data_IF_608038613393
#
_entry.id   IF_608038613393
#
_cell.length_a   1.000
_cell.length_b   1.000
_cell.length_c   1.000
_cell.angle_alpha   90.00
_cell.angle_beta   90.00
_cell.angle_gamma   90.00
#
_symmetry.space_group_name_H-M   'P 1'
#
loop_
_entity.id
_entity.type
_entity.pdbx_description
1 polymer ?
#
# COMPACT_ATOMS: atom_id res chain seq x y z
N UNK A 1 71.09 7.52 18.57
CA UNK A 1 69.82 7.69 18.07
C UNK A 1 69.34 7.11 16.87
N UNK A 2 68.01 6.16 17.03
CA UNK A 2 67.28 5.93 15.76
C UNK A 2 66.18 5.48 16.45
N UNK A 3 64.90 6.59 16.10
CA UNK A 3 63.35 6.24 17.02
C UNK A 3 62.76 5.35 16.08
N UNK A 4 62.29 4.55 15.93
CA UNK A 4 61.45 3.52 14.99
C UNK A 4 60.15 4.21 14.85
N UNK A 5 59.56 5.12 13.42
CA UNK A 5 58.87 5.40 12.55
C UNK A 5 57.28 4.68 12.96
N UNK A 6 56.07 5.03 13.94
CA UNK A 6 55.10 4.28 13.50
C UNK A 6 54.29 4.76 12.78
N UNK A 7 53.87 4.43 11.50
CA UNK A 7 53.36 4.90 10.45
C UNK A 7 51.45 4.81 10.94
N UNK A 8 51.05 5.73 11.26
CA UNK A 8 49.80 5.26 11.47
C UNK A 8 48.78 5.16 9.59
N UNK A 9 48.51 4.21 9.59
CA UNK A 9 47.19 4.32 8.41
C UNK A 9 46.14 4.34 8.86
N UNK A 10 45.63 5.62 8.46
CA UNK A 10 44.38 5.95 8.19
C UNK A 10 43.53 5.05 6.85
N UNK A 11 42.88 4.48 7.36
CA UNK A 11 41.77 3.64 6.17
C UNK A 11 41.33 4.55 6.78
N UNK A 12 40.50 4.94 5.50
CA UNK A 12 38.86 5.74 5.44
C UNK A 12 37.92 4.72 4.56
N UNK A 13 37.23 4.36 5.98
CA UNK A 13 36.16 3.10 4.93
C UNK A 13 35.06 3.99 4.79
N UNK A 14 34.77 4.10 3.24
CA UNK A 14 33.23 4.75 2.46
C UNK A 14 32.25 3.73 2.85
N UNK A 15 31.37 4.41 3.71
CA UNK A 15 30.49 3.44 4.55
C UNK A 15 29.15 3.51 2.97
N UNK A 16 29.22 2.89 1.90
CA UNK A 16 28.20 3.04 1.01
C UNK A 16 26.82 2.72 1.85
N UNK A 17 25.72 3.46 2.32
CA UNK A 17 24.66 3.66 2.20
C UNK A 17 23.88 3.32 1.05
N UNK A 18 23.67 1.90 1.05
CA UNK A 18 22.31 1.70 0.10
C UNK A 18 21.05 2.74 0.46
N UNK A 19 20.17 2.32 -0.22
CA UNK A 19 19.01 3.23 -0.12
C UNK A 19 17.68 2.08 -0.05
N UNK A 20 17.09 2.22 0.99
CA UNK A 20 16.33 0.92 0.84
C UNK A 20 14.98 1.53 -0.05
N UNK A 21 14.66 1.03 -0.82
CA UNK A 21 13.50 1.34 -2.06
C UNK A 21 12.32 0.50 -1.85
N UNK A 22 11.01 0.40 -1.63
CA UNK A 22 9.79 0.01 -1.34
C UNK A 22 9.86 -0.79 -2.50
N UNK A 23 9.45 -1.52 -2.61
CA UNK A 23 9.26 -2.98 -3.67
C UNK A 23 7.37 -2.58 -4.48
N UNK A 24 7.51 -2.36 -5.04
CA UNK A 24 6.16 -2.19 -5.54
C UNK A 24 5.70 -3.56 -6.21
N UNK A 25 4.46 -3.75 -5.48
CA UNK A 25 3.66 -5.42 -5.46
C UNK A 25 2.46 -4.73 -6.46
N UNK A 26 1.64 -3.70 -6.35
CA UNK A 26 0.37 -3.41 -6.93
C UNK A 26 0.29 -2.10 -7.32
N UNK A 27 -0.48 -1.59 -8.49
CA UNK A 27 -0.61 -0.05 -8.49
C UNK A 27 -1.90 -0.24 -9.41
N UNK A 28 -2.74 0.63 -9.04
CA UNK A 28 -3.98 0.53 -9.69
C UNK A 28 -4.67 1.94 -9.55
N UNK A 29 -4.57 3.03 -10.54
CA UNK A 29 -5.23 4.55 -10.71
C UNK A 29 -6.74 4.58 -11.71
N UNK A 30 -7.38 2.94 -12.07
CA UNK A 30 -8.74 2.99 -12.68
C UNK A 30 -8.62 3.98 -14.63
N UNK A 31 -7.38 4.59 -14.48
CA UNK A 31 -7.09 5.62 -15.84
C UNK A 31 -7.26 4.85 -16.65
N UNK A 32 -6.55 3.91 -17.20
CA UNK A 32 -6.68 2.42 -18.58
C UNK A 32 -7.94 2.19 -18.47
N UNK A 33 -9.45 2.05 -17.39
CA UNK A 33 -10.62 1.21 -17.48
C UNK A 33 -11.47 2.15 -18.57
N UNK A 34 -11.92 1.82 -19.52
CA UNK A 34 -12.92 2.22 -19.67
C UNK A 34 -14.30 2.84 -19.47
N UNK A 35 -15.20 4.30 -18.87
CA UNK A 35 -16.02 4.46 -18.04
C UNK A 35 -17.07 3.90 -18.59
N UNK A 36 -17.62 2.71 -17.72
CA UNK A 36 -18.83 1.57 -18.21
C UNK A 36 -19.40 1.68 -16.97
N UNK A 37 -21.10 1.40 -16.60
CA UNK A 37 -21.65 0.83 -15.42
C UNK A 37 -21.61 -0.47 -15.65
N UNK A 38 -21.43 -1.19 -14.07
CA UNK A 38 -21.83 -2.82 -14.04
C UNK A 38 -20.58 -3.34 -14.96
N UNK A 39 -19.07 -2.96 -15.07
CA UNK A 39 -18.63 -3.42 -15.57
C UNK A 39 -17.51 -4.16 -15.15
N UNK A 40 -16.92 -5.00 -15.83
CA UNK A 40 -15.32 -5.59 -15.47
C UNK A 40 -14.16 -5.15 -15.84
N UNK A 41 -13.03 -5.35 -14.48
CA UNK A 41 -12.10 -4.34 -14.67
C UNK A 41 -10.75 -5.44 -14.94
N UNK A 42 -9.54 -4.68 -15.32
CA UNK A 42 -8.07 -5.42 -15.80
C UNK A 42 -7.77 -5.86 -15.20
N UNK A 43 -7.58 -5.60 -14.27
CA UNK A 43 -6.70 -5.82 -12.78
C UNK A 43 -7.28 -6.63 -11.40
N UNK A 44 -9.04 -6.52 -11.46
CA UNK A 44 -9.33 -6.96 -10.49
C UNK A 44 -10.88 -7.81 -10.99
N UNK A 45 -10.83 -8.89 -10.07
CA UNK A 45 -12.54 -9.56 -10.20
C UNK A 45 -13.63 -9.10 -9.93
N UNK A 46 -14.67 -8.47 -10.35
CA UNK A 46 -15.70 -8.06 -9.79
C UNK A 46 -16.80 -9.57 -9.40
N UNK A 47 -17.23 -9.11 -8.33
CA UNK A 47 -17.99 -10.67 -7.50
C UNK A 47 -19.07 -10.44 -6.47
N UNK A 48 -19.88 -10.12 -6.30
CA UNK A 48 -21.45 -10.45 -5.76
C UNK A 48 -21.79 -9.33 -5.57
N UNK A 49 -21.87 -8.42 -7.34
CA UNK A 49 -22.77 -7.83 -7.24
C UNK A 49 -21.75 -6.85 -8.22
N UNK A 50 -22.22 -5.49 -8.59
CA UNK A 50 -21.33 -4.41 -9.51
C UNK A 50 -20.54 -3.81 -9.04
N UNK A 51 -19.78 -2.89 -9.90
CA UNK A 51 -19.14 -1.57 -9.70
C UNK A 51 -19.21 -0.81 -11.10
N UNK A 52 -19.42 0.33 -11.00
CA UNK A 52 -19.19 1.32 -12.29
C UNK A 52 -17.74 2.05 -12.26
N UNK A 53 -17.18 2.15 -13.06
CA UNK A 53 -16.22 3.17 -13.89
C UNK A 53 -16.75 4.68 -13.75
N UNK A 54 -16.57 5.53 -13.01
CA UNK A 54 -16.85 6.55 -13.55
C UNK A 54 -15.92 7.84 -13.44
N UNK A 55 -15.80 8.83 -13.86
CA UNK A 55 -14.96 9.82 -13.74
C UNK A 55 -14.87 11.40 -14.96
N UNK A 56 -14.37 11.90 -15.48
CA UNK A 56 -14.13 12.84 -16.09
C UNK A 56 -15.17 13.03 -17.23
N UNK A 57 -16.14 13.78 -16.95
CA UNK A 57 -17.14 13.87 -17.80
C UNK A 57 -18.47 12.52 -17.87
N UNK A 58 -18.75 11.97 -16.82
CA UNK A 58 -19.58 10.55 -16.66
C UNK A 58 -18.97 10.51 -15.40
N UNK A 59 -20.13 10.79 -14.59
CA UNK A 59 -20.47 11.07 -12.99
C UNK A 59 -18.88 11.20 -12.54
N UNK A 60 -18.83 12.54 -12.49
CA UNK A 60 -17.33 13.54 -12.17
C UNK A 60 -18.03 13.69 -10.80
N UNK A 61 -17.74 12.60 -9.94
CA UNK A 61 -17.76 13.97 -8.62
C UNK A 61 -16.69 14.42 -7.80
N UNK A 62 -15.26 13.95 -8.48
CA UNK A 62 -14.02 14.16 -8.18
C UNK A 62 -13.16 14.89 -9.27
N UNK A 63 -13.72 16.02 -10.01
CA UNK A 63 -13.00 17.01 -10.51
C UNK A 63 -11.59 17.01 -11.26
N UNK A 64 -10.68 16.65 -12.03
CA UNK A 64 -9.49 16.39 -12.04
C UNK A 64 -8.59 15.23 -11.76
N UNK A 65 -9.28 14.16 -11.47
CA UNK A 65 -8.36 12.66 -10.65
C UNK A 65 -8.80 11.69 -11.64
N UNK A 66 -9.11 11.93 -12.90
CA UNK A 66 -9.44 11.08 -14.50
C UNK A 66 -10.47 10.06 -13.75
N UNK A 67 -10.32 9.00 -14.01
CA UNK A 67 -11.21 7.76 -13.83
C UNK A 67 -11.22 6.68 -12.74
N UNK A 68 -12.41 6.39 -12.00
CA UNK A 68 -12.27 5.89 -10.30
C UNK A 68 -13.51 5.03 -9.93
N UNK A 69 -13.48 4.23 -9.32
CA UNK A 69 -14.68 3.64 -8.78
C UNK A 69 -15.94 4.00 -8.40
N UNK A 70 -16.66 3.56 -8.51
CA UNK A 70 -17.83 3.57 -8.04
C UNK A 70 -18.01 2.26 -7.05
N UNK A 71 -17.76 1.61 -5.65
CA UNK A 71 -18.11 0.58 -5.36
C UNK A 71 -19.28 -0.37 -5.28
N UNK A 72 -20.49 0.66 -5.57
CA UNK A 72 -22.01 0.11 -5.02
C UNK A 72 -22.45 -0.12 -6.70
N UNK A 73 -22.01 0.31 -7.85
CA UNK A 73 -22.45 -0.23 -8.71
C UNK A 73 -23.60 0.18 -9.61
N UNK A 74 -24.23 -0.05 -10.46
CA UNK A 74 -25.65 0.40 -10.72
C UNK A 74 -26.84 -0.67 -11.17
N UNK A 75 -26.17 -1.88 -10.02
CA UNK A 75 -27.33 -3.44 -10.02
C UNK A 75 -28.81 -3.00 -8.87
N UNK A 76 -28.34 -2.35 -7.83
CA UNK A 76 -28.68 -2.53 -6.31
C UNK A 76 -28.09 -3.48 -5.43
N UNK A 77 -27.19 -3.96 -5.87
CA UNK A 77 -25.96 -5.04 -5.14
C UNK A 77 -24.97 -4.59 -5.36
N UNK A 78 -23.94 -4.15 -3.98
CA UNK A 78 -22.89 -3.76 -3.96
C UNK A 78 -21.55 -4.81 -4.69
N UNK A 79 -20.57 -4.64 -5.04
CA UNK A 79 -19.69 -5.60 -5.54
C UNK A 79 -18.66 -5.41 -4.68
N UNK A 80 -17.96 -6.76 -4.69
CA UNK A 80 -16.74 -6.92 -3.76
C UNK A 80 -15.57 -6.90 -5.12
N UNK A 81 -14.63 -6.40 -5.25
CA UNK A 81 -13.21 -6.05 -5.93
C UNK A 81 -11.93 -6.86 -5.46
N UNK A 82 -11.46 -7.67 -5.76
CA UNK A 82 -10.61 -8.38 -5.83
C UNK A 82 -9.62 -8.86 -6.75
N UNK A 83 -7.93 -8.44 -6.54
CA UNK A 83 -7.14 -8.61 -7.26
C UNK A 83 -6.62 -9.36 -7.58
N UNK A 84 -6.56 -10.01 -9.28
CA UNK A 84 -6.26 -11.40 -9.90
C UNK A 84 -4.98 -11.63 -9.84
N UNK A 85 -4.34 -10.71 -9.34
CA UNK A 85 -2.76 -11.45 -9.17
C UNK A 85 -2.83 -11.55 -7.76
N UNK A 86 -2.58 -12.48 -6.56
CA UNK A 86 -1.80 -12.69 -5.66
C UNK A 86 -0.67 -12.53 -4.86
N UNK A 87 -0.40 -11.85 -4.44
CA UNK A 87 0.77 -11.34 -3.08
C UNK A 87 1.72 -12.49 -2.50
N UNK A 88 2.46 -12.42 -2.50
CA UNK A 88 3.20 -13.58 -1.33
C UNK A 88 3.94 -12.69 -0.51
N UNK A 89 3.54 -12.76 0.91
CA UNK A 89 3.56 -12.06 1.72
C UNK A 89 4.51 -12.73 2.53
N UNK A 90 5.74 -12.19 2.98
CA UNK A 90 6.76 -13.04 4.28
C UNK A 90 6.92 -12.56 5.12
N UNK A 91 6.86 -13.19 6.28
CA UNK A 91 6.85 -12.89 7.61
C UNK A 91 8.13 -11.77 7.87
N UNK A 92 8.27 -10.72 8.94
CA UNK A 92 9.01 -9.82 8.97
C UNK A 92 9.51 -8.52 7.97
N UNK A 93 8.62 -8.74 7.13
CA UNK A 93 7.98 -7.53 5.90
C UNK A 93 6.73 -7.19 6.34
N UNK A 94 7.01 -5.38 6.17
CA UNK A 94 6.09 -4.50 6.41
C UNK A 94 5.54 -3.81 4.73
N UNK A 95 4.35 -4.15 4.42
CA UNK A 95 3.80 -3.88 3.58
C UNK A 95 2.33 -2.73 3.57
N UNK A 96 3.01 -1.76 3.01
CA UNK A 96 2.11 -0.34 2.94
C UNK A 96 1.18 -0.58 2.30
N UNK A 97 -0.28 -0.92 2.07
CA UNK A 97 -1.75 -0.57 1.90
C UNK A 97 -1.91 1.13 1.82
N UNK A 98 -1.83 1.48 0.59
CA UNK A 98 -2.13 2.66 0.37
C UNK A 98 -3.62 3.07 -0.66
N UNK A 99 -4.29 3.61 -1.02
CA UNK A 99 -5.38 4.06 -1.43
C UNK A 99 -6.39 5.14 -1.45
N UNK A 100 -7.02 5.92 -2.36
CA UNK A 100 -7.74 7.22 -1.79
C UNK A 100 -9.31 6.69 -1.94
N UNK A 101 -10.17 7.00 -0.68
CA UNK A 101 -11.38 6.87 -0.26
C UNK A 101 -12.22 7.80 -0.27
N UNK A 102 -13.19 7.95 -1.02
CA UNK A 102 -14.06 9.41 -1.23
C UNK A 102 -15.66 8.89 -1.04
N UNK A 103 -16.52 10.44 0.12
CA UNK A 103 -18.23 10.28 -0.28
C UNK A 103 -18.60 10.47 -1.92
N UNK A 104 -19.61 9.43 -2.08
CA UNK A 104 -20.55 9.28 -3.21
C UNK A 104 -21.12 10.59 -3.77
N UNK A 105 -20.93 11.66 -2.77
CA UNK A 105 -21.77 13.10 -2.98
C UNK A 105 -23.30 13.15 -3.15
N UNK A 106 -23.51 11.77 -2.68
CA UNK A 106 -25.47 11.71 -3.13
C UNK A 106 -26.32 11.49 -1.43
N UNK A 107 -25.52 11.45 -0.67
CA UNK A 107 -26.44 11.49 0.61
C UNK A 107 -26.86 10.57 1.29
N UNK A 108 -26.11 9.13 0.37
CA UNK A 108 -26.06 7.60 1.00
C UNK A 108 -24.99 7.49 2.43
N UNK A 109 -25.37 6.42 3.13
CA UNK A 109 -24.51 6.11 3.95
C UNK A 109 -23.63 4.53 3.91
N UNK A 110 -22.31 4.61 3.80
CA UNK A 110 -22.05 3.47 3.10
C UNK A 110 -20.78 3.25 3.59
N UNK A 111 -20.07 1.54 3.55
CA UNK A 111 -18.79 1.46 4.19
C UNK A 111 -18.25 -0.17 3.18
N UNK A 112 -17.05 0.09 3.31
CA UNK A 112 -16.43 -0.89 2.86
C UNK A 112 -15.08 -1.69 3.42
N UNK A 113 -15.43 -2.55 3.50
CA UNK A 113 -14.35 -3.40 4.48
C UNK A 113 -13.27 -4.24 3.38
N UNK A 114 -12.15 -3.50 3.63
CA UNK A 114 -10.39 -4.06 2.86
C UNK A 114 -9.96 -4.88 3.76
N UNK A 115 -9.11 -6.06 3.18
CA UNK A 115 -8.78 -7.25 3.48
C UNK A 115 -7.24 -7.28 2.58
N UNK A 116 -6.18 -7.01 3.29
CA UNK A 116 -5.08 -8.10 2.65
C UNK A 116 -4.38 -8.92 3.66
N UNK A 117 -4.11 -10.39 3.38
CA UNK A 117 -3.30 -10.99 4.27
C UNK A 117 -3.87 -11.15 5.53
N UNK A 118 -3.49 -10.98 6.90
CA UNK A 118 -4.24 -11.08 8.26
C UNK A 118 -5.11 -9.68 8.42
N UNK A 119 -4.69 -8.70 7.60
CA UNK A 119 -5.79 -7.70 7.66
C UNK A 119 -6.75 -7.31 7.42
N UNK A 120 -7.52 -6.68 8.12
CA UNK A 120 -9.28 -6.29 7.59
C UNK A 120 -9.47 -5.31 8.67
N UNK A 121 -10.08 -3.97 7.92
CA UNK A 121 -10.63 -2.87 8.46
C UNK A 121 -11.53 -2.44 7.57
N UNK A 122 -12.91 -2.36 7.87
CA UNK A 122 -14.15 -1.74 7.63
C UNK A 122 -13.90 -0.14 7.61
N UNK A 123 -14.15 0.84 6.78
CA UNK A 123 -13.98 1.90 6.36
C UNK A 123 -15.40 2.23 6.16
N UNK A 124 -15.60 3.40 6.72
CA UNK A 124 -16.98 4.50 6.89
C UNK A 124 -16.64 6.06 6.37
N UNK A 125 -17.44 6.16 5.37
CA UNK A 125 -17.33 7.89 5.22
C UNK A 125 -18.94 8.12 4.81
N UNK A 126 -18.94 9.26 5.43
CA UNK A 126 -20.00 10.15 4.89
C UNK A 126 -19.52 10.45 3.41
N UNK A 127 -21.25 10.19 2.72
CA UNK A 127 -21.49 10.60 1.59
C UNK A 127 -20.73 12.55 0.66
N UNK A 128 -20.98 12.63 1.73
CA UNK A 128 -20.42 14.22 1.38
C UNK A 128 -18.55 14.10 1.67
N UNK A 129 -18.08 13.21 2.47
CA UNK A 129 -16.74 13.70 2.51
C UNK A 129 -15.62 13.95 1.33
N UNK A 130 -14.59 14.55 1.76
CA UNK A 130 -13.99 14.15 0.54
C UNK A 130 -12.77 13.36 0.16
N UNK A 131 -11.67 12.98 -0.62
CA UNK A 131 -10.93 12.45 -0.63
C UNK A 131 -10.17 12.17 0.47
N UNK A 132 -9.64 10.83 0.65
CA UNK A 132 -9.08 10.64 2.48
C UNK A 132 -8.00 9.76 1.74
N UNK A 133 -6.95 9.68 1.68
CA UNK A 133 -5.06 9.01 1.54
C UNK A 133 -5.97 8.35 2.45
N UNK A 134 -5.88 6.81 2.45
CA UNK A 134 -5.74 5.73 3.46
C UNK A 134 -4.52 4.95 3.40
N UNK A 135 -4.08 5.29 4.36
CA UNK A 135 -2.58 4.21 4.64
C UNK A 135 -2.48 3.24 5.48
N UNK A 136 -2.33 2.07 5.58
CA UNK A 136 -2.22 0.82 6.49
C UNK A 136 -1.10 -0.03 6.18
N UNK A 137 0.04 -0.15 7.69
CA UNK A 137 1.29 -0.94 7.30
C UNK A 137 0.39 -2.18 8.05
N UNK A 138 0.97 -3.01 7.19
CA UNK A 138 0.54 -4.76 7.48
C UNK A 138 1.82 -5.27 7.50
N UNK A 139 1.78 -6.15 8.69
CA UNK A 139 2.86 -6.92 8.89
C UNK A 139 2.68 -8.38 9.08
N UNK A 140 2.57 -9.66 8.02
CA UNK A 140 2.26 -11.23 8.66
C UNK A 140 3.42 -11.77 9.36
N UNK A 141 2.15 -12.58 9.87
CA UNK A 141 2.95 -13.46 11.03
C UNK A 141 3.14 -14.96 10.40
N UNK A 142 3.18 -15.13 9.06
CA UNK A 142 4.00 -16.55 8.68
C UNK A 142 3.89 -16.10 7.33
N UNK A 143 4.65 -16.60 6.44
CA UNK A 143 4.41 -16.97 4.82
C UNK A 143 2.92 -16.87 4.69
N UNK A 144 2.64 -16.40 3.80
CA UNK A 144 0.95 -16.17 3.07
C UNK A 144 1.15 -15.91 1.48
N UNK A 145 -0.27 -16.76 0.67
CA UNK A 145 -0.68 -15.89 -0.35
C UNK A 145 -1.71 -15.01 -0.44
N UNK A 146 -1.81 -13.92 -0.65
CA UNK A 146 -3.16 -13.26 -0.78
C UNK A 146 -3.31 -12.04 -1.63
N UNK A 147 -5.00 -12.24 -1.72
CA UNK A 147 -5.17 -10.63 -2.67
C UNK A 147 -5.81 -9.67 -1.46
N UNK A 148 -5.59 -8.46 -2.40
CA UNK A 148 -6.15 -7.23 -1.74
C UNK A 148 -7.61 -7.51 -2.42
N UNK A 149 -8.75 -7.19 -1.45
CA UNK A 149 -10.05 -7.01 -2.05
C UNK A 149 -10.77 -5.61 -0.90
N UNK A 150 -11.87 -5.37 -1.56
CA UNK A 150 -12.52 -4.14 -0.99
C UNK A 150 -13.80 -4.67 -1.27
N UNK A 151 -14.95 -4.65 -0.27
CA UNK A 151 -16.23 -5.49 -0.43
C UNK A 151 -17.20 -4.92 0.34
N UNK A 152 -17.68 -3.90 -0.52
CA UNK A 152 -18.86 -2.71 -0.35
C UNK A 152 -19.66 -3.45 0.35
N UNK A 153 -20.42 -2.75 1.35
CA UNK A 153 -21.64 -3.10 1.94
C UNK A 153 -23.19 -2.32 1.52
N UNK A 154 -23.20 -1.69 0.62
CA UNK A 154 -24.09 -0.97 -0.25
C UNK A 154 -25.29 -1.82 -0.80
N UNK A 155 -26.21 -1.17 -1.28
CA UNK A 155 -27.02 -1.53 -2.36
C UNK A 155 -28.14 -0.42 -2.89
N UNK A 156 -27.78 0.35 -3.10
CA UNK A 156 -28.85 1.63 -3.31
C UNK A 156 -28.29 2.32 -4.85
N UNK A 157 -27.08 2.06 -5.27
CA UNK A 157 -26.46 2.36 -6.57
C UNK A 157 -25.52 3.44 -6.14
N UNK A 158 -25.43 3.87 -4.96
CA UNK A 158 -24.43 4.81 -4.74
C UNK A 158 -22.98 4.51 -3.50
N UNK A 159 -22.17 4.20 -4.70
CA UNK A 159 -20.96 3.40 -3.23
C UNK A 159 -19.93 4.84 -2.78
N UNK A 160 -19.37 4.56 -1.91
CA UNK A 160 -17.77 4.75 -1.59
C UNK A 160 -16.99 4.76 -2.88
N UNK A 161 -16.50 6.09 -2.74
CA UNK A 161 -15.67 5.93 -4.97
C UNK A 161 -13.89 5.48 -3.97
N UNK A 162 -14.02 4.76 -5.26
CA UNK A 162 -12.10 4.47 -4.80
C UNK A 162 -10.85 4.59 -5.90
N UNK A 163 -9.89 4.92 -5.33
CA UNK A 163 -8.93 5.47 -6.19
C UNK A 163 -7.80 4.99 -5.69
N UNK A 164 -6.09 5.09 -6.87
CA UNK A 164 -4.63 5.19 -6.32
C UNK A 164 -4.44 4.24 -5.13
N UNK A 165 -4.96 2.62 -5.99
CA UNK A 165 -4.77 1.71 -5.01
C UNK A 165 -3.50 1.15 -5.03
N UNK A 166 -2.51 1.10 -3.99
CA UNK A 166 -1.28 0.34 -4.40
C UNK A 166 -0.77 -0.25 -2.97
N UNK A 167 -0.15 -1.56 -3.25
CA UNK A 167 0.87 -2.03 -2.37
C UNK A 167 2.24 -2.06 -2.93
N UNK A 168 2.92 -1.81 -1.49
CA UNK A 168 4.59 -1.89 -1.73
C UNK A 168 5.22 -2.90 -0.35
N UNK A 169 6.09 -3.61 -0.48
CA UNK A 169 6.74 -4.19 0.46
C UNK A 169 7.88 -3.01 0.52
N UNK A 170 8.30 -2.54 2.44
CA UNK A 170 9.10 -1.73 2.36
C UNK A 170 10.27 -2.45 3.27
N UNK A 171 11.10 -2.48 2.94
CA UNK A 171 12.50 -3.31 3.10
C UNK A 171 12.81 -2.47 4.43
N UNK A 172 13.09 -3.58 5.61
CA UNK A 172 13.18 -3.38 6.88
C UNK A 172 14.32 -2.17 6.79
N UNK A 173 14.34 -1.14 7.75
CA UNK A 173 15.45 -0.11 7.92
C UNK A 173 16.48 -0.85 8.35
N UNK A 174 17.41 -0.17 7.24
CA UNK A 174 19.06 -0.59 7.09
C UNK A 174 19.20 0.07 8.79
N UNK A 175 18.96 0.67 9.81
CA UNK A 175 18.91 0.61 11.06
C UNK A 175 19.53 -0.43 12.17
N UNK A 176 19.13 -1.78 11.73
CA UNK A 176 19.51 -3.21 11.94
C UNK A 176 20.96 -3.22 11.74
N UNK A 177 21.11 -3.45 10.32
CA UNK A 177 22.42 -3.82 9.61
C UNK A 177 23.44 -3.16 10.19
N UNK A 178 22.98 -1.59 10.13
CA UNK A 178 24.08 -0.41 10.68
C UNK A 178 23.74 -0.03 12.50
N UNK A 179 22.98 -1.03 12.90
CA UNK A 179 23.14 -0.86 14.70
C UNK A 179 23.92 -2.41 14.71
N UNK A 180 24.20 -3.45 14.23
CA UNK A 180 24.93 -4.66 14.20
C UNK A 180 26.69 -4.02 13.92
N UNK A 181 26.78 -3.56 12.60
CA UNK A 181 27.71 -2.63 12.36
C UNK A 181 28.64 -1.76 13.38
N UNK A 182 27.83 -0.48 13.93
CA UNK A 182 28.10 0.07 14.98
C UNK A 182 28.36 -0.60 16.05
N UNK A 183 28.08 -1.55 16.60
CA UNK A 183 28.31 -2.53 17.63
C UNK A 183 29.20 -3.57 17.54
N UNK A 184 29.91 -3.44 16.52
CA UNK A 184 31.02 -4.80 15.87
C UNK A 184 32.32 -3.28 15.54
N UNK A 185 31.72 -2.53 15.39
CA UNK A 185 33.13 -1.37 15.26
C UNK A 185 33.19 -1.23 17.06
N UNK A 186 31.83 -0.98 17.79
CA UNK A 186 32.54 -0.80 19.56
C UNK A 186 33.36 -1.89 20.17
N UNK A 187 33.12 -3.24 19.68
CA UNK A 187 33.59 -4.28 20.18
C UNK A 187 34.90 -4.78 19.88
N UNK A 188 35.19 -4.39 18.44
CA UNK A 188 36.79 -4.12 18.14
C UNK A 188 37.70 -2.98 18.40
N UNK A 189 36.54 -1.75 18.81
CA UNK A 189 37.62 -0.67 19.55
C UNK A 189 37.94 -1.04 21.11
N UNK A 190 37.29 -1.65 21.50
CA UNK A 190 37.46 -1.80 23.11
C UNK A 190 38.57 -3.37 23.02
N UNK A 191 38.41 -4.33 22.12
CA UNK A 191 39.85 -5.39 22.08
C UNK A 191 40.94 -4.91 21.70
N UNK A 192 41.09 -3.68 20.92
CA UNK A 192 42.37 -2.79 21.07
C UNK A 192 43.16 -2.36 22.03
N UNK A 193 42.11 -1.74 22.85
CA UNK A 193 42.58 -1.33 24.36
C UNK A 193 42.89 -2.21 25.09
N UNK A 194 42.48 -3.22 25.28
CA UNK A 194 42.57 -4.47 26.55
C UNK A 194 43.99 -5.31 26.00
N UNK A 195 44.25 -4.95 24.97
CA UNK A 195 45.89 -5.52 24.24
C UNK A 195 46.93 -4.29 24.40
#
# INVERSE_FOLDING_TARGET
>A
MKKPLLTLLFSTVLAASASAHANLLFEDNFNAEARELNTTLSNWTVSNGSIDVIGTGYFDFYPGNGNYLDLDGSSRNAGKITTLTSFALNPGVTYLLSFDLGGSKRGDSNSVNVALGNFSETFSLASSAGWQNITRSITVQGDMSSRLSFDHAGGDNMGLILDNVSVTAVPEPETYALMLAGLGLMGFMVRRRVR
#
